data_IF_881284216202
#
_entry.id   IF_881284216202
#
_cell.length_a   1.000
_cell.length_b   1.000
_cell.length_c   1.000
_cell.angle_alpha   90.00
_cell.angle_beta   90.00
_cell.angle_gamma   90.00
#
_symmetry.space_group_name_H-M   'P 1'
#
loop_
_entity.id
_entity.type
_entity.pdbx_description
1 polymer ?
#
# COMPACT_ATOMS: atom_id res chain seq x y z
N UNK A 1 18.21 -14.80 12.29
CA UNK A 1 17.36 -13.85 11.32
C UNK A 1 16.08 -13.31 11.63
N UNK A 2 16.07 -12.20 12.03
CA UNK A 2 14.49 -11.18 12.45
C UNK A 2 13.84 -11.19 11.22
N UNK A 3 14.33 -11.09 10.10
CA UNK A 3 13.59 -10.38 9.07
C UNK A 3 11.79 -11.31 8.90
N UNK A 4 11.64 -10.28 8.42
CA UNK A 4 9.63 -10.94 7.94
C UNK A 4 9.37 -10.60 6.77
N UNK A 5 8.49 -11.02 6.05
CA UNK A 5 7.94 -11.21 4.62
C UNK A 5 6.58 -11.60 4.92
N UNK A 6 5.85 -10.33 4.70
CA UNK A 6 4.82 -10.03 4.66
C UNK A 6 4.01 -9.85 3.04
N UNK A 7 2.64 -10.57 3.19
CA UNK A 7 1.65 -10.16 1.74
C UNK A 7 0.46 -9.65 2.40
N UNK A 8 0.15 -9.07 1.65
CA UNK A 8 -1.44 -8.37 1.63
C UNK A 8 -2.05 -8.60 0.43
N UNK A 9 -3.57 -9.47 0.24
CA UNK A 9 -4.02 -9.20 -1.23
C UNK A 9 -5.05 -8.79 -1.25
N UNK A 10 -5.95 -8.07 -2.08
CA UNK A 10 -7.01 -7.24 -2.42
C UNK A 10 -7.72 -7.57 -3.61
N UNK A 11 -8.64 -7.75 -4.12
CA UNK A 11 -9.35 -7.79 -5.43
C UNK A 11 -10.37 -6.58 -5.37
N UNK A 12 -10.32 -5.87 -6.31
CA UNK A 12 -11.00 -4.20 -7.01
C UNK A 12 -11.83 -4.82 -7.92
N UNK A 13 -13.00 -4.09 -8.10
CA UNK A 13 -14.15 -4.59 -9.21
C UNK A 13 -13.43 -3.29 -10.22
N UNK A 14 -12.60 -3.10 -10.32
CA UNK A 14 -12.02 -1.92 -11.60
C UNK A 14 -10.95 -2.72 -12.73
N UNK A 15 -10.58 -1.69 -13.80
CA UNK A 15 -9.71 -2.42 -14.94
C UNK A 15 -8.39 -2.35 -13.95
N UNK A 16 -7.09 -2.68 -14.54
CA UNK A 16 -5.97 -3.17 -14.14
C UNK A 16 -4.87 -1.59 -14.34
N UNK A 17 -5.74 -0.88 -15.16
CA UNK A 17 -5.22 0.46 -15.83
C UNK A 17 -5.72 1.58 -14.75
N UNK A 18 -6.98 1.40 -14.02
CA UNK A 18 -6.95 2.17 -12.81
C UNK A 18 -6.52 1.48 -11.61
N UNK A 19 -6.30 0.40 -11.47
CA UNK A 19 -5.54 0.17 -10.20
C UNK A 19 -4.27 0.69 -10.26
N UNK A 20 -3.08 0.94 -11.41
CA UNK A 20 -2.21 0.76 -11.66
C UNK A 20 -1.58 2.19 -11.43
N UNK A 21 -2.68 3.25 -11.78
CA UNK A 21 -2.46 4.84 -11.63
C UNK A 21 -2.62 5.32 -10.37
N UNK A 22 -3.65 4.62 -9.53
CA UNK A 22 -3.42 4.53 -8.06
C UNK A 22 -2.14 4.36 -7.64
N UNK A 23 -0.99 3.51 -7.98
CA UNK A 23 -0.38 3.03 -7.70
C UNK A 23 1.29 4.06 -8.15
N UNK A 24 1.12 4.64 -8.93
CA UNK A 24 2.46 5.52 -9.73
C UNK A 24 1.85 7.39 -9.91
N UNK A 25 0.33 7.31 -10.14
CA UNK A 25 0.53 8.94 -9.97
C UNK A 25 0.53 9.37 -8.83
N UNK A 26 0.98 10.21 -8.63
CA UNK A 26 1.13 11.06 -6.96
C UNK A 26 -0.22 11.60 -6.72
N UNK A 27 -0.65 12.32 -7.47
CA UNK A 27 -2.02 13.14 -7.38
C UNK A 27 -3.21 11.72 -6.86
N UNK A 28 -2.92 11.02 -7.08
CA UNK A 28 -4.27 9.90 -7.03
C UNK A 28 -3.31 8.90 -5.50
N UNK A 29 -2.01 8.76 -5.71
CA UNK A 29 -1.83 8.72 -4.36
C UNK A 29 -1.87 9.04 -3.03
N UNK A 30 -1.75 10.46 -3.21
CA UNK A 30 -2.28 11.60 -2.06
C UNK A 30 -3.36 11.05 -1.21
N UNK A 31 -4.31 10.58 -2.04
CA UNK A 31 -5.70 10.21 -1.69
C UNK A 31 -5.97 8.81 -1.11
N UNK A 32 -4.86 7.95 -0.98
CA UNK A 32 -5.15 6.42 -0.26
C UNK A 32 -3.44 6.62 0.43
N UNK A 33 -2.44 6.87 0.09
CA UNK A 33 -1.28 6.32 0.42
C UNK A 33 -0.17 7.43 1.44
N UNK A 34 0.08 8.31 0.40
CA UNK A 34 1.01 9.58 1.08
C UNK A 34 1.40 10.23 -0.50
N UNK A 35 2.14 11.55 0.19
CA UNK A 35 2.55 12.57 -1.10
C UNK A 35 3.81 11.89 -1.32
N UNK A 36 3.99 11.48 -3.06
CA UNK A 36 4.81 10.92 -2.93
C UNK A 36 5.46 11.74 -4.31
N UNK A 37 6.84 11.34 -4.63
CA UNK A 37 7.53 12.08 -5.94
C UNK A 37 7.96 10.40 -6.30
N UNK A 38 7.48 10.43 -7.34
CA UNK A 38 8.28 9.34 -8.51
C UNK A 38 8.55 9.34 -9.65
N UNK A 39 9.86 8.70 -10.32
CA UNK A 39 10.36 8.79 -11.65
C UNK A 39 9.92 6.99 -11.55
N UNK A 40 9.33 7.21 -12.61
CA UNK A 40 8.70 5.29 -13.29
C UNK A 40 10.00 5.03 -14.21
N UNK A 41 10.73 4.56 -13.50
CA UNK A 41 11.91 3.75 -14.16
C UNK A 41 12.26 3.01 -13.24
N UNK A 42 13.14 2.14 -13.56
CA UNK A 42 14.41 1.15 -12.96
C UNK A 42 15.45 2.34 -12.81
N UNK A 43 15.66 2.20 -11.42
CA UNK A 43 16.73 3.38 -10.79
C UNK A 43 15.58 4.94 -10.13
N UNK A 44 14.83 4.69 -10.95
CA UNK A 44 14.18 5.99 -10.14
C UNK A 44 13.60 6.32 -8.95
N UNK A 45 13.21 7.01 -8.54
CA UNK A 45 13.01 7.54 -6.78
C UNK A 45 11.67 7.33 -6.74
N UNK A 46 11.31 7.03 -5.44
CA UNK A 46 9.64 6.58 -5.25
C UNK A 46 9.97 6.70 -3.45
N UNK A 47 9.60 7.99 -3.66
CA UNK A 47 9.99 9.17 -2.11
C UNK A 47 8.35 9.19 -1.79
N UNK A 48 7.86 8.76 -0.39
CA UNK A 48 7.01 8.95 -0.02
C UNK A 48 6.90 9.69 1.41
N UNK A 49 6.49 10.86 1.86
CA UNK A 49 5.64 11.79 2.80
C UNK A 49 4.09 11.20 3.52
N UNK A 50 4.22 10.54 4.47
CA UNK A 50 3.23 9.82 4.60
C UNK A 50 2.24 10.81 5.18
N UNK A 51 0.91 11.02 4.83
CA UNK A 51 -0.37 11.70 5.43
C UNK A 51 -0.76 11.40 6.29
N UNK A 52 -0.95 10.66 6.73
CA UNK A 52 -1.71 10.06 8.12
C UNK A 52 -0.78 9.63 9.13
N UNK A 53 -1.63 9.11 10.00
CA UNK A 53 -0.73 8.91 11.66
C UNK A 53 -0.13 7.59 11.03
N UNK A 54 0.97 7.56 11.32
CA UNK A 54 2.51 6.75 10.81
C UNK A 54 3.54 6.51 11.60
N UNK A 55 4.11 5.12 12.10
CA UNK A 55 5.44 5.56 12.67
C UNK A 55 6.34 6.18 12.16
N UNK A 56 6.30 6.29 10.72
CA UNK A 56 7.14 6.68 9.72
C UNK A 56 6.82 8.34 8.92
N UNK A 57 7.66 9.08 9.31
CA UNK A 57 7.40 10.43 8.50
C UNK A 57 7.77 10.39 6.97
N UNK A 58 8.66 10.07 6.53
CA UNK A 58 9.35 10.04 5.26
C UNK A 58 9.95 8.57 4.80
N UNK A 59 9.69 8.21 3.63
CA UNK A 59 10.58 6.91 3.28
C UNK A 59 10.55 7.36 2.16
N UNK A 60 12.41 6.79 1.94
CA UNK A 60 13.29 7.32 0.57
C UNK A 60 13.05 5.53 -0.23
N UNK A 61 12.60 6.15 -1.59
CA UNK A 61 12.82 4.53 -2.25
C UNK A 61 13.34 4.92 -3.40
N UNK A 62 13.48 3.49 -4.05
CA UNK A 62 14.21 3.41 -5.57
C UNK A 62 13.41 2.33 -6.12
N UNK A 63 13.12 2.69 -7.09
CA UNK A 63 12.53 1.52 -8.20
C UNK A 63 13.33 0.97 -8.66
N UNK A 64 13.73 -0.52 -8.40
CA UNK A 64 14.29 -2.02 -8.95
C UNK A 64 14.09 -2.85 -10.04
N UNK A 65 12.79 -2.59 -10.23
CA UNK A 65 12.03 -3.47 -11.26
C UNK A 65 10.51 -2.80 -11.67
N UNK A 66 10.00 -2.68 -12.52
CA UNK A 66 8.78 -2.08 -13.55
C UNK A 66 8.33 -2.54 -14.73
N UNK A 67 6.75 -3.26 -14.09
CA UNK A 67 6.30 -3.62 -15.32
C UNK A 67 4.76 -3.23 -15.83
N UNK A 68 4.62 -2.41 -16.63
CA UNK A 68 3.54 -1.32 -16.79
C UNK A 68 2.39 -2.53 -16.50
N UNK A 69 1.28 -2.13 -15.01
CA UNK A 69 0.18 -3.02 -15.48
C UNK A 69 0.13 -4.01 -14.65
N UNK A 70 1.82 -4.70 -13.78
CA UNK A 70 1.81 -5.59 -13.92
C UNK A 70 2.82 -6.10 -12.27
N UNK A 71 3.77 -4.84 -12.45
CA UNK A 71 4.89 -4.99 -11.03
C UNK A 71 5.49 -3.26 -10.79
N UNK A 72 5.08 -3.04 -9.35
CA UNK A 72 5.70 -2.26 -9.17
C UNK A 72 7.03 -3.00 -8.01
N UNK A 73 8.33 -2.98 -8.32
CA UNK A 73 8.77 -3.03 -6.87
C UNK A 73 10.32 -2.20 -6.46
N UNK A 74 10.54 -1.88 -5.47
CA UNK A 74 11.26 -0.15 -4.68
C UNK A 74 12.02 -1.14 -3.60
N UNK A 75 12.65 -0.52 -3.59
CA UNK A 75 13.46 -1.02 -2.03
C UNK A 75 13.51 0.52 -1.00
N UNK A 76 13.62 0.54 0.22
CA UNK A 76 13.06 1.64 0.76
C UNK A 76 14.31 1.64 1.76
N UNK A 77 14.05 2.74 2.23
CA UNK A 77 14.88 2.97 3.75
C UNK A 77 14.66 2.82 5.22
N UNK A 78 13.14 2.63 5.03
CA UNK A 78 12.64 2.44 6.26
C UNK A 78 10.96 0.88 6.26
N UNK A 79 11.05 0.95 5.43
CA UNK A 79 9.70 -0.10 5.30
C UNK A 79 10.65 -1.41 4.53
N UNK A 80 11.86 -1.58 4.25
CA UNK A 80 12.60 -2.96 2.95
C UNK A 80 12.18 -3.32 2.23
N UNK A 81 11.50 -3.91 1.40
CA UNK A 81 11.65 -4.33 -0.52
C UNK A 81 10.57 -4.54 0.07
N UNK A 82 9.30 -3.42 -0.96
CA UNK A 82 8.07 -3.34 -1.12
C UNK A 82 7.51 -3.78 -2.59
N UNK A 83 6.91 -4.59 -2.77
CA UNK A 83 6.51 -4.69 -4.37
C UNK A 83 5.07 -4.82 -4.13
N UNK A 84 4.52 -3.92 -5.32
CA UNK A 84 2.97 -4.31 -5.81
C UNK A 84 3.21 -4.99 -6.97
N UNK A 85 1.81 -6.15 -7.32
CA UNK A 85 1.48 -6.81 -8.46
C UNK A 85 0.46 -7.31 -8.30
N UNK A 86 0.28 -6.77 -9.85
CA UNK A 86 -1.25 -7.08 -10.38
C UNK A 86 -1.61 -8.39 -11.33
N UNK A 87 -2.70 -8.70 -11.13
CA UNK A 87 -3.10 -9.89 -12.42
C UNK A 87 -4.64 -9.41 -12.35
N UNK A 88 -4.53 -9.49 -13.68
CA UNK A 88 -5.94 -9.60 -13.82
C UNK A 88 -6.97 -10.44 -14.16
N UNK A 89 -8.33 -10.29 -13.66
CA UNK A 89 -8.96 -11.32 -12.96
C UNK A 89 -10.26 -11.35 -14.02
N UNK A 90 -10.66 -12.08 -14.40
CA UNK A 90 -11.88 -12.20 -15.23
C UNK A 90 -13.66 -12.11 -14.48
N UNK A 91 -14.34 -11.34 -15.16
CA UNK A 91 -15.82 -10.57 -14.62
C UNK A 91 -15.68 -9.18 -14.39
N UNK A 92 -15.96 -8.44 -13.24
CA UNK A 92 -15.96 -7.60 -13.15
C UNK A 92 -17.42 -6.75 -13.61
N UNK A 93 -17.81 -5.44 -12.89
CA UNK A 93 -18.83 -5.16 -13.09
C UNK A 93 -18.65 -3.75 -13.90
N UNK A 94 -17.68 -3.42 -13.96
CA UNK A 94 -16.93 -2.25 -14.45
C UNK A 94 -15.57 -1.92 -15.25
N UNK A 95 -15.81 -2.88 -16.17
CA UNK A 95 -14.94 -3.31 -17.07
C UNK A 95 -13.75 -3.85 -16.73
N UNK A 96 -13.44 -4.37 -15.84
CA UNK A 96 -12.90 -5.27 -15.48
C UNK A 96 -12.12 -5.11 -13.87
N UNK A 97 -11.57 -6.62 -13.53
CA UNK A 97 -11.65 -6.87 -11.93
C UNK A 97 -10.27 -6.93 -11.74
N UNK A 98 -9.13 -6.40 -10.69
CA UNK A 98 -7.75 -6.66 -10.44
C UNK A 98 -7.78 -7.39 -9.11
N UNK A 99 -6.81 -8.29 -9.21
CA UNK A 99 -6.03 -8.40 -8.08
C UNK A 99 -4.37 -7.80 -7.49
N UNK A 100 -4.61 -7.14 -6.25
CA UNK A 100 -3.59 -6.05 -6.18
C UNK A 100 -2.44 -7.22 -4.81
N UNK A 101 -1.30 -7.78 -5.16
CA UNK A 101 -0.55 -8.24 -3.64
C UNK A 101 -0.05 -6.97 -3.68
N UNK A 102 0.51 -6.82 -2.16
CA UNK A 102 1.39 -6.24 -1.82
C UNK A 102 2.21 -6.81 -0.89
N UNK A 103 3.21 -6.63 -0.92
CA UNK A 103 4.65 -7.69 -0.41
C UNK A 103 5.57 -6.87 0.36
N UNK A 104 6.07 -7.09 1.62
CA UNK A 104 6.69 -6.61 2.18
C UNK A 104 8.12 -7.13 2.95
N UNK A 105 9.18 -7.45 2.19
CA UNK A 105 10.21 -8.32 3.25
C UNK A 105 10.85 -7.27 4.09
N UNK A 106 11.52 -7.32 4.65
CA UNK A 106 11.83 -6.81 6.08
C UNK A 106 12.33 -7.00 6.85
N UNK A 107 13.44 -6.29 7.11
CA UNK A 107 14.76 -6.23 8.76
C UNK A 107 13.90 -6.05 9.82
N UNK A 108 13.11 -5.10 10.10
CA UNK A 108 12.36 -4.83 11.48
C UNK A 108 12.03 -6.07 12.19
N UNK A 109 12.24 -5.87 13.34
CA UNK A 109 11.84 -6.96 14.60
C UNK A 109 10.57 -7.80 14.48
N UNK A 110 10.05 -8.53 14.72
CA UNK A 110 8.98 -9.47 14.72
C UNK A 110 7.67 -8.47 15.34
N UNK A 111 8.33 -7.87 16.68
CA UNK A 111 7.31 -7.59 17.59
C UNK A 111 6.54 -5.90 16.85
N UNK A 112 7.01 -5.69 15.78
CA UNK A 112 6.61 -4.45 14.71
C UNK A 112 5.53 -5.05 13.82
N UNK A 113 5.52 -5.88 13.44
CA UNK A 113 4.58 -6.66 12.37
C UNK A 113 2.70 -6.77 12.64
N UNK A 114 2.45 -6.59 14.06
CA UNK A 114 1.17 -5.95 14.02
C UNK A 114 1.14 -4.35 13.48
N UNK A 115 1.64 -3.67 13.64
CA UNK A 115 1.71 -2.18 13.54
C UNK A 115 2.26 -1.94 11.89
N UNK A 116 2.75 -2.88 11.15
CA UNK A 116 2.58 -3.04 9.91
C UNK A 116 1.69 -3.64 9.35
N UNK A 117 1.17 -5.05 9.68
CA UNK A 117 -0.30 -5.41 9.18
C UNK A 117 -1.40 -4.20 8.80
N UNK A 118 -1.51 -3.56 10.68
CA UNK A 118 -2.23 -2.57 10.40
C UNK A 118 -2.63 -1.26 9.36
N UNK A 119 -1.28 -1.13 9.43
CA UNK A 119 -1.30 -0.10 8.72
C UNK A 119 -1.69 -0.06 6.62
N UNK A 120 -1.20 -1.21 6.76
CA UNK A 120 -1.10 -1.56 5.13
C UNK A 120 -2.59 -2.12 4.71
N UNK A 121 -3.12 -2.75 5.63
CA UNK A 121 -4.87 -3.35 6.01
C UNK A 121 -5.51 -2.01 5.68
N UNK A 122 -5.10 -1.21 6.32
CA UNK A 122 -6.13 0.43 6.40
C UNK A 122 -5.65 0.79 5.23
N UNK A 123 -4.40 1.15 4.65
CA UNK A 123 -3.84 1.39 3.44
C UNK A 123 -4.58 0.95 2.30
N UNK A 124 -4.83 0.01 2.29
CA UNK A 124 -5.79 -0.86 1.14
C UNK A 124 -7.50 -0.50 1.09
N UNK A 125 -7.87 -0.53 2.46
CA UNK A 125 -9.31 -0.48 2.44
C UNK A 125 -9.33 1.24 1.98
N UNK A 126 -8.26 2.42 2.51
CA UNK A 126 -8.45 3.45 1.51
C UNK A 126 -8.39 3.95 -0.34
N UNK A 127 -7.49 2.99 -0.60
CA UNK A 127 -7.29 2.56 -1.70
C UNK A 127 -8.37 2.09 -2.72
N UNK A 128 -9.17 1.64 -1.54
CA UNK A 128 -10.73 1.08 -2.23
C UNK A 128 -11.59 2.24 -2.43
N UNK A 129 -11.78 2.82 -1.27
CA UNK A 129 -12.57 4.20 -1.41
C UNK A 129 -11.78 5.35 -2.32
N UNK A 130 -10.82 5.61 -2.52
CA UNK A 130 -10.29 6.26 -3.20
C UNK A 130 -10.69 5.45 -4.82
N UNK A 131 -10.23 4.76 -5.26
CA UNK A 131 -10.92 3.80 -6.55
C UNK A 131 -12.43 4.15 -6.96
N UNK A 132 -13.07 4.11 -5.55
CA UNK A 132 -14.63 4.98 -5.60
C UNK A 132 -14.99 6.20 -5.58
N UNK A 133 -14.01 7.14 -6.12
CA UNK A 133 -14.50 8.28 -5.99
C UNK A 133 -13.95 9.10 -4.70
N UNK A 134 -14.03 8.52 -3.93
CA UNK A 134 -13.61 9.08 -2.27
C UNK A 134 -12.58 8.79 -1.81
N UNK A 135 -11.58 9.72 -1.68
CA UNK A 135 -10.13 9.99 -1.50
C UNK A 135 -10.28 10.29 0.31
N UNK A 136 -9.09 10.04 0.91
CA UNK A 136 -9.09 10.26 2.46
C UNK A 136 -9.15 11.73 2.87
N UNK A 137 -9.90 11.35 3.74
CA UNK A 137 -9.92 13.30 4.49
C UNK A 137 -8.94 13.10 5.48
N UNK A 138 -7.25 13.03 5.41
CA UNK A 138 -6.27 13.04 6.27
C UNK A 138 -6.52 13.75 7.53
N UNK A 139 -7.45 15.16 7.50
CA UNK A 139 -7.62 15.85 8.74
C UNK A 139 -8.90 15.06 9.79
N UNK A 140 -9.45 14.12 8.95
CA UNK A 140 -10.11 13.63 10.19
C UNK A 140 -10.25 11.95 10.03
N UNK A 141 -8.87 11.45 10.01
CA UNK A 141 -8.51 10.14 9.39
C UNK A 141 -8.89 9.43 10.84
N UNK A 142 -8.29 9.97 12.34
CA UNK A 142 -8.45 9.25 13.30
C UNK A 142 -10.22 8.68 13.72
N UNK A 143 -10.72 9.77 13.15
CA UNK A 143 -12.45 9.43 13.18
C UNK A 143 -12.85 8.23 12.23
N UNK A 144 -12.12 8.95 11.03
CA UNK A 144 -12.80 7.86 9.89
C UNK A 144 -12.08 6.32 9.63
N UNK A 145 -10.94 6.26 10.44
CA UNK A 145 -9.92 5.45 10.15
C UNK A 145 -9.63 4.34 11.35
N UNK A 146 -9.67 5.24 12.44
CA UNK A 146 -9.05 4.69 13.89
C UNK A 146 -9.25 3.61 14.39
N UNK A 147 -10.55 3.25 14.41
CA UNK A 147 -11.57 2.43 14.69
C UNK A 147 -10.87 0.76 13.70
N UNK A 148 -10.91 1.00 12.53
CA UNK A 148 -10.66 -0.17 11.81
C UNK A 148 -9.18 -0.16 12.21
N UNK A 149 -8.29 0.51 11.80
CA UNK A 149 -6.87 0.38 12.55
C UNK A 149 -6.31 -0.59 13.42
N UNK A 150 -7.27 0.09 14.45
CA UNK A 150 -6.65 -0.68 16.18
C UNK A 150 -7.51 -2.17 15.74
N UNK A 151 -9.24 -2.62 14.88
CA UNK A 151 -9.44 -3.54 14.71
C UNK A 151 -7.96 -4.63 14.23
N UNK A 152 -7.41 -3.92 12.95
CA UNK A 152 -6.88 -4.83 12.18
C UNK A 152 -5.03 -4.76 12.87
N UNK A 153 -5.23 -4.23 14.13
CA UNK A 153 -3.85 -4.07 15.03
C UNK A 153 -4.06 -5.38 15.76
N UNK A 154 -4.88 -5.39 17.21
CA UNK A 154 -5.45 -6.32 17.76
C UNK A 154 -5.86 -7.68 17.03
N UNK A 155 -6.42 -8.42 15.91
CA UNK A 155 -6.42 -9.26 14.96
C UNK A 155 -4.58 -9.59 15.25
N UNK A 156 -4.10 -8.98 14.38
CA UNK A 156 -2.81 -9.51 14.14
C UNK A 156 -1.48 -9.53 15.28
N UNK A 157 -2.00 -8.59 15.90
CA UNK A 157 -1.09 -9.17 17.41
C UNK A 157 -1.66 -10.24 18.13
N UNK A 158 -3.17 -10.99 18.24
CA UNK A 158 -3.56 -11.95 18.30
C UNK A 158 -3.04 -13.18 17.64
N UNK A 159 -2.45 -12.93 16.36
CA UNK A 159 -1.88 -14.06 15.29
C UNK A 159 -0.52 -14.13 15.64
N UNK A 160 -0.01 -13.26 16.01
CA UNK A 160 1.02 -13.12 16.37
C UNK A 160 1.94 -13.96 18.13
N UNK A 161 0.98 -14.42 18.59
CA UNK A 161 1.50 -15.29 19.79
C UNK A 161 1.74 -16.67 19.62
#
# INVERSE_FOLDING_TARGET
MSGSDLSFTRDYDLPVEIVWDALVDPDLMAGWLADATIDLRVGGVFDLTWSGPTYLQATRGEIVDVEAFELLAITTSNIGDLSFSLEVLEGGTRGGATRLTVRIVTDVEPRFTPTIRAHWLTNLDQLEDLLRGHPVDWAHWERDRGAAWNRYFESAAELGR
#
